data_IF_345811192347
#
_entry.id   IF_345811192347
#
_cell.length_a   1.000
_cell.length_b   1.000
_cell.length_c   1.000
_cell.angle_alpha   90.00
_cell.angle_beta   90.00
_cell.angle_gamma   90.00
#
_symmetry.space_group_name_H-M   'P 1'
#
loop_
_entity.id
_entity.type
_entity.pdbx_description
1 polymer ?
#
# COMPACT_ATOMS: atom_id res chain seq x y z
N UNK A 1 -14.95 8.38 -5.94
CA UNK A 1 -14.40 6.89 -5.68
C UNK A 1 -13.58 6.23 -6.81
N UNK A 2 -12.25 5.95 -7.02
CA UNK A 2 -11.87 5.59 -7.96
C UNK A 2 -12.06 3.97 -8.50
N UNK A 3 -12.56 3.76 -10.16
CA UNK A 3 -13.50 2.34 -9.68
C UNK A 3 -12.30 1.38 -10.45
N UNK A 4 -12.32 0.34 -10.70
CA UNK A 4 -10.99 -0.75 -11.15
C UNK A 4 -10.25 -0.58 -12.39
N UNK A 5 -11.15 0.55 -13.39
CA UNK A 5 -9.94 0.58 -14.48
C UNK A 5 -9.67 2.06 -14.49
N UNK A 6 -9.62 2.57 -13.79
CA UNK A 6 -8.81 3.76 -13.06
C UNK A 6 -7.48 3.33 -12.25
N UNK A 7 -8.13 2.26 -11.58
CA UNK A 7 -6.77 1.57 -10.63
C UNK A 7 -5.83 1.43 -11.70
N UNK A 8 -6.04 0.36 -12.77
CA UNK A 8 -5.37 -0.77 -13.80
C UNK A 8 -4.64 1.12 -14.61
N UNK A 9 -5.65 2.16 -15.02
CA UNK A 9 -4.72 2.93 -15.91
C UNK A 9 -3.29 3.74 -15.11
N UNK A 10 -4.14 3.88 -13.65
CA UNK A 10 -3.09 4.65 -12.80
C UNK A 10 -1.68 3.30 -12.47
N UNK A 11 -1.97 1.96 -12.39
CA UNK A 11 -0.84 1.20 -12.32
C UNK A 11 0.28 1.37 -13.87
N UNK A 12 -0.60 1.53 -14.86
CA UNK A 12 -0.16 1.03 -16.09
C UNK A 12 0.82 2.43 -16.25
N UNK A 13 0.54 3.72 -15.93
CA UNK A 13 1.16 4.85 -15.77
C UNK A 13 2.59 4.96 -15.16
N UNK A 14 2.34 4.03 -13.71
CA UNK A 14 3.53 3.80 -12.53
C UNK A 14 4.56 2.69 -13.53
N UNK A 15 3.78 1.72 -13.87
CA UNK A 15 4.50 0.28 -14.74
C UNK A 15 5.77 1.16 -15.82
N UNK A 16 5.10 1.48 -16.15
CA UNK A 16 5.55 2.14 -18.09
C UNK A 16 6.93 3.41 -17.47
N UNK A 17 6.66 3.79 -15.89
CA UNK A 17 7.35 5.52 -15.28
C UNK A 17 8.53 4.78 -14.92
N UNK A 18 8.62 3.53 -14.43
CA UNK A 18 9.95 2.56 -14.27
C UNK A 18 11.01 3.79 -13.25
N UNK A 19 11.72 4.54 -14.04
CA UNK A 19 12.32 5.42 -13.72
C UNK A 19 12.15 6.39 -12.95
N UNK A 20 11.00 7.09 -13.58
CA UNK A 20 10.71 8.54 -13.12
C UNK A 20 9.43 8.12 -12.27
N UNK A 21 8.75 7.39 -11.74
CA UNK A 21 7.51 6.55 -11.10
C UNK A 21 7.80 7.25 -9.36
N UNK A 22 8.72 8.18 -9.12
CA UNK A 22 8.42 8.99 -8.24
C UNK A 22 7.75 10.47 -8.79
N UNK A 23 8.01 11.01 -9.76
CA UNK A 23 7.45 11.82 -10.41
C UNK A 23 5.86 12.03 -10.59
N UNK A 24 5.44 10.89 -10.50
CA UNK A 24 3.75 10.16 -10.76
C UNK A 24 3.17 10.37 -9.09
N UNK A 25 3.30 10.34 -8.50
CA UNK A 25 2.85 10.67 -6.76
C UNK A 25 1.30 10.74 -7.10
N UNK A 26 1.02 11.61 -8.07
CA UNK A 26 -0.98 11.81 -8.03
C UNK A 26 -1.60 10.77 -8.29
N UNK A 27 -0.64 9.95 -8.95
CA UNK A 27 -1.14 8.02 -9.74
C UNK A 27 -0.81 7.22 -8.82
N UNK A 28 0.18 7.31 -8.09
CA UNK A 28 -0.10 6.84 -6.92
C UNK A 28 -0.78 6.98 -5.55
N UNK A 29 -1.35 8.19 -5.38
CA UNK A 29 -2.20 8.58 -4.37
C UNK A 29 -3.77 7.82 -5.04
N UNK A 30 -4.00 8.16 -6.32
CA UNK A 30 -5.36 7.76 -6.34
C UNK A 30 -5.37 5.92 -6.58
N UNK A 31 -4.38 5.18 -6.10
CA UNK A 31 -3.86 3.92 -6.26
C UNK A 31 -4.41 3.96 -4.47
N UNK A 32 -3.89 4.76 -3.65
CA UNK A 32 -3.96 4.87 -2.19
C UNK A 32 -5.29 4.97 -1.79
N UNK A 33 -5.97 5.60 -2.90
CA UNK A 33 -7.38 5.90 -2.52
C UNK A 33 -8.82 4.87 -2.91
N UNK A 34 -7.90 3.57 -3.63
CA UNK A 34 -8.60 2.75 -4.11
C UNK A 34 -9.17 1.82 -2.86
N UNK A 35 -8.42 2.26 -1.58
CA UNK A 35 -8.71 1.16 -0.57
C UNK A 35 -10.10 2.19 0.06
N UNK A 36 -10.69 3.02 -0.32
CA UNK A 36 -12.17 3.43 0.00
C UNK A 36 -13.13 2.83 -1.02
N UNK A 37 -12.70 2.02 -1.93
CA UNK A 37 -13.57 1.89 -3.01
C UNK A 37 -14.41 0.30 -2.60
N UNK A 38 -14.86 -0.30 -3.29
CA UNK A 38 -15.62 -1.75 -3.16
C UNK A 38 -14.66 -2.61 -2.93
N UNK A 39 -14.75 -4.02 -3.22
CA UNK A 39 -14.04 -5.01 -2.42
C UNK A 39 -13.01 -5.45 -3.93
N UNK A 40 -13.37 -5.26 -4.94
CA UNK A 40 -12.48 -5.31 -5.76
C UNK A 40 -11.80 -4.43 -5.86
N UNK A 41 -11.60 -3.11 -6.00
CA UNK A 41 -10.73 -2.08 -6.06
C UNK A 41 -10.22 -1.75 -4.46
N UNK A 42 -10.04 -2.67 -3.50
CA UNK A 42 -9.58 -3.03 -2.32
C UNK A 42 -8.83 -3.84 -2.82
N UNK A 43 -9.32 -5.03 -3.09
CA UNK A 43 -8.22 -6.17 -3.67
C UNK A 43 -6.86 -5.63 -4.93
N UNK A 44 -7.38 -4.71 -5.38
CA UNK A 44 -6.33 -4.09 -6.45
C UNK A 44 -5.25 -3.23 -5.70
N UNK A 45 -5.97 -1.78 -5.26
CA UNK A 45 -5.35 -1.32 -4.09
C UNK A 45 -4.15 -2.23 -3.40
N UNK A 46 -4.48 -3.37 -2.59
CA UNK A 46 -4.01 -3.91 -1.86
C UNK A 46 -2.75 -4.79 -2.39
N UNK A 47 -2.81 -4.86 -3.76
CA UNK A 47 -1.85 -5.51 -4.87
C UNK A 47 -0.77 -4.43 -5.01
N UNK A 48 -1.33 -3.21 -5.38
CA UNK A 48 -0.63 -2.13 -5.90
C UNK A 48 0.23 -1.73 -4.94
N UNK A 49 -0.02 -1.17 -3.71
CA UNK A 49 0.59 -0.31 -2.90
C UNK A 49 1.97 -0.77 -2.89
N UNK A 50 2.09 -1.96 -1.88
CA UNK A 50 3.59 -2.60 -1.99
C UNK A 50 4.51 -2.61 -3.19
N UNK A 51 3.83 -2.67 -4.59
CA UNK A 51 4.80 -2.86 -5.68
C UNK A 51 5.51 -1.47 -5.75
N UNK A 52 4.59 -0.45 -5.59
CA UNK A 52 5.13 1.19 -6.03
C UNK A 52 6.05 1.88 -4.44
N UNK A 53 5.59 1.40 -3.54
CA UNK A 53 5.89 2.32 -2.27
C UNK A 53 7.70 2.27 -2.11
N UNK A 54 7.97 1.49 -2.43
CA UNK A 54 9.54 1.75 -2.14
C UNK A 54 10.19 2.60 -3.31
N UNK A 55 9.58 3.40 -3.96
CA UNK A 55 9.32 4.69 -4.99
C UNK A 55 9.04 6.05 -4.33
N UNK A 56 7.74 5.60 -3.44
CA UNK A 56 7.23 6.94 -2.70
C UNK A 56 7.50 7.06 -1.42
N UNK A 57 8.68 7.47 -0.51
CA UNK A 57 9.09 7.37 0.99
C UNK A 57 7.97 7.97 1.44
N UNK A 58 7.72 9.75 0.55
CA UNK A 58 7.16 10.94 1.08
C UNK A 58 5.68 10.01 1.26
N UNK A 59 4.89 9.32 0.87
CA UNK A 59 3.64 8.58 1.05
C UNK A 59 3.86 7.28 1.92
N UNK A 60 4.41 7.09 2.49
CA UNK A 60 4.53 5.63 3.22
C UNK A 60 3.69 5.58 4.47
N UNK A 61 3.19 7.07 5.13
CA UNK A 61 2.86 7.00 6.05
C UNK A 61 1.12 7.00 5.78
N UNK A 62 0.92 7.31 4.43
CA UNK A 62 -0.98 6.84 4.16
C UNK A 62 -0.45 5.51 3.35
N UNK A 63 0.58 5.21 3.06
CA UNK A 63 0.36 3.61 2.06
C UNK A 63 0.12 2.79 3.33
N UNK A 64 0.70 3.02 4.58
CA UNK A 64 0.90 2.21 5.45
C UNK A 64 -0.58 1.98 6.47
N UNK A 65 -1.43 3.16 6.37
CA UNK A 65 -2.51 3.24 6.71
C UNK A 65 -3.61 2.75 6.07
N UNK A 66 -3.65 2.72 4.29
CA UNK A 66 -4.42 2.60 3.17
C UNK A 66 -4.18 0.75 3.62
N UNK A 67 -3.06 0.44 3.85
CA UNK A 67 -2.95 -1.20 3.87
C UNK A 67 -3.57 -1.52 5.43
N UNK A 68 -3.72 -0.83 6.45
CA UNK A 68 -4.25 -1.02 7.75
C UNK A 68 -6.00 -1.04 7.81
N UNK A 69 -6.20 -0.16 6.73
CA UNK A 69 -7.91 -0.12 6.51
C UNK A 69 -8.02 -1.28 5.48
N UNK A 70 -7.33 -1.95 4.84
CA UNK A 70 -7.63 -3.15 4.16
C UNK A 70 -7.84 -4.15 4.85
N UNK A 71 -6.88 -4.32 6.08
CA UNK A 71 -6.67 -5.50 6.93
C UNK A 71 -7.78 -6.16 7.96
N UNK A 72 -8.34 -4.45 8.06
CA UNK A 72 -9.53 -4.55 9.06
C UNK A 72 -10.56 -5.31 7.93
N UNK A 73 -10.29 -5.84 6.52
CA UNK A 73 -11.76 -6.31 6.26
C UNK A 73 -11.71 -7.69 5.81
N UNK A 74 -12.55 -8.37 6.34
CA UNK A 74 -12.92 -9.67 6.40
C UNK A 74 -13.17 -10.14 5.57
N UNK A 75 -13.15 -9.67 4.03
CA UNK A 75 -13.10 -10.67 2.96
C UNK A 75 -11.68 -10.67 2.06
N UNK A 76 -10.14 -10.04 2.97
CA UNK A 76 -9.80 -9.73 1.96
C UNK A 76 -8.54 -10.56 2.66
N UNK A 77 -8.13 -12.09 2.43
CA UNK A 77 -7.25 -12.51 2.94
C UNK A 77 -5.91 -11.95 2.62
N UNK A 78 -5.51 -10.72 3.50
CA UNK A 78 -4.75 -9.50 3.31
C UNK A 78 -3.27 -9.89 4.36
N UNK A 79 -3.79 -10.60 5.26
CA UNK A 79 -2.71 -11.25 6.19
C UNK A 79 -1.34 -11.29 5.65
N UNK A 80 -0.73 -12.17 4.32
CA UNK A 80 0.65 -12.49 4.00
C UNK A 80 0.98 -11.08 3.20
N UNK A 81 0.00 -10.31 2.60
CA UNK A 81 0.83 -8.88 1.70
C UNK A 81 1.18 -7.82 2.94
N UNK A 82 0.44 -7.78 4.19
CA UNK A 82 0.25 -6.93 4.73
C UNK A 82 2.02 -7.13 5.84
N UNK A 83 1.92 -8.59 6.02
CA UNK A 83 3.19 -8.87 6.90
C UNK A 83 4.50 -8.70 6.03
N UNK A 84 4.41 -9.16 4.85
CA UNK A 84 5.67 -8.90 3.34
C UNK A 84 5.56 -7.29 3.84
N UNK A 85 5.01 -6.66 3.64
CA UNK A 85 4.61 -4.94 3.40
C UNK A 85 5.83 -4.58 4.57
N UNK A 86 4.89 -4.90 5.93
CA UNK A 86 5.53 -4.58 7.50
C UNK A 86 7.12 -4.92 7.25
N UNK A 87 7.46 -6.06 7.06
CA UNK A 87 8.81 -6.18 7.33
C UNK A 87 9.45 -5.72 6.16
N UNK A 88 9.10 -5.28 5.25
CA UNK A 88 9.76 -4.41 4.01
C UNK A 88 10.00 -3.27 4.59
N UNK A 89 9.30 -2.62 5.62
CA UNK A 89 9.34 -1.29 6.12
C UNK A 89 10.27 -1.23 6.87
N UNK A 90 10.25 -2.14 8.60
CA UNK A 90 11.56 -2.11 9.49
C UNK A 90 12.24 -2.64 8.92
N UNK A 91 12.53 -2.65 7.69
CA UNK A 91 14.41 -3.05 6.75
C UNK A 91 14.72 -1.67 6.32
N UNK A 92 13.49 -1.18 5.12
CA UNK A 92 13.79 -0.30 4.67
C UNK A 92 14.17 1.62 5.70
N UNK A 93 13.22 1.54 6.83
CA UNK A 93 13.00 2.90 7.64
C UNK A 93 13.75 2.41 8.74
N UNK A 94 15.41 2.86 9.07
CA UNK A 94 16.01 2.82 10.63
C UNK A 94 15.51 4.04 11.24
N UNK A 95 14.10 4.78 10.80
CA UNK A 95 13.42 5.63 11.89
C UNK A 95 12.16 5.28 12.01
N UNK A 96 11.99 4.64 13.32
CA UNK A 96 10.50 4.66 13.84
C UNK A 96 9.49 5.13 14.22
N UNK A 97 8.44 4.60 14.54
CA UNK A 97 7.67 4.70 15.81
C UNK A 97 7.36 3.28 16.65
N UNK A 98 7.72 3.61 18.24
CA UNK A 98 7.64 2.88 18.91
C UNK A 98 5.71 2.01 18.83
N UNK A 99 5.01 2.13 18.18
CA UNK A 99 3.76 1.66 18.14
C UNK A 99 3.64 0.10 17.36
N UNK A 100 4.87 -0.07 16.68
CA UNK A 100 4.96 -0.96 16.04
C UNK A 100 5.32 -2.41 17.01
N UNK A 101 6.10 -1.97 17.94
CA UNK A 101 6.46 -2.85 19.30
C UNK A 101 5.36 -3.54 19.71
N UNK A 102 4.34 -3.11 19.74
CA UNK A 102 3.13 -3.41 19.88
C UNK A 102 2.53 -4.99 19.13
N UNK A 103 2.57 -5.48 18.26
CA UNK A 103 2.72 -6.30 17.88
C UNK A 103 3.45 -7.33 17.37
N UNK A 104 4.28 -7.27 17.67
CA UNK A 104 5.48 -8.47 18.07
C UNK A 104 5.08 -9.43 18.90
N UNK A 105 4.18 -9.45 20.49
CA UNK A 105 4.10 -10.20 21.43
C UNK A 105 2.14 -10.55 20.63
N UNK A 106 2.22 -10.41 20.03
CA UNK A 106 0.76 -11.47 19.17
C UNK A 106 1.43 -12.95 18.82
N UNK A 107 2.58 -13.10 18.12
CA UNK A 107 2.95 -13.98 17.49
C UNK A 107 3.99 -14.97 17.88
N UNK A 108 3.87 -14.95 19.71
CA UNK A 108 4.64 -16.20 20.19
C UNK A 108 3.63 -16.62 20.87
#
# INVERSE_FOLDING_TARGET
MPSVEELYRNYGILADATEQVGQHKDAYQVILDGVKGGTKEKRLAAQFIPKFFKHFPELADSAINAQLDLCEDEDVSVNITFFSIVMSLIYLNTTTPKNLMFFIPLYV
#
